data_IF_084426253908
#
_entry.id   IF_084426253908
#
_cell.length_a   1.000
_cell.length_b   1.000
_cell.length_c   1.000
_cell.angle_alpha   90.00
_cell.angle_beta   90.00
_cell.angle_gamma   90.00
#
_symmetry.space_group_name_H-M   'P 1'
#
loop_
_entity.id
_entity.type
_entity.pdbx_description
1 polymer ?
#
# COMPACT_ATOMS: atom_id res chain seq x y z
N UNK A 1 -17.54 -11.93 37.89
CA UNK A 1 -17.05 -10.45 37.46
C UNK A 1 -18.25 -9.88 36.53
N UNK A 2 -19.02 -9.45 36.77
CA UNK A 2 -20.74 -9.50 36.14
C UNK A 2 -20.59 -8.03 35.17
N UNK A 3 -20.71 -8.21 33.43
CA UNK A 3 -20.57 -6.82 32.49
C UNK A 3 -21.50 -6.32 32.67
N UNK A 4 -22.20 -5.31 33.41
CA UNK A 4 -22.82 -4.49 33.22
C UNK A 4 -22.20 -3.47 32.43
N UNK A 5 -23.64 -2.72 31.91
CA UNK A 5 -23.30 -1.42 30.91
C UNK A 5 -22.11 -0.26 31.66
N UNK A 6 -22.97 -0.08 33.15
CA UNK A 6 -22.22 0.70 34.31
C UNK A 6 -20.27 0.45 34.44
N UNK A 7 -20.43 -0.80 34.33
CA UNK A 7 -18.42 -1.19 34.17
C UNK A 7 -18.24 -0.96 32.63
N UNK A 8 -18.85 -0.71 31.84
CA UNK A 8 -18.26 -0.76 30.38
C UNK A 8 -18.28 1.50 30.29
N UNK A 9 -19.29 1.68 31.02
CA UNK A 9 -19.10 3.51 31.20
C UNK A 9 -17.84 3.81 32.04
N UNK A 10 -17.72 3.07 33.24
CA UNK A 10 -16.59 3.48 33.84
C UNK A 10 -15.46 3.66 33.63
N UNK A 11 -15.34 2.25 32.56
CA UNK A 11 -13.97 2.24 32.15
C UNK A 11 -13.73 2.90 31.05
N UNK A 12 -14.79 3.53 30.29
CA UNK A 12 -14.71 4.40 29.35
C UNK A 12 -13.74 5.70 29.68
N UNK A 13 -15.05 6.56 30.64
CA UNK A 13 -14.29 7.70 31.77
C UNK A 13 -12.92 7.43 32.74
N UNK A 14 -12.45 6.04 32.92
CA UNK A 14 -11.34 6.18 33.19
C UNK A 14 -10.16 5.86 31.57
N UNK A 15 -10.59 5.27 30.68
CA UNK A 15 -9.81 5.95 29.51
C UNK A 15 -9.75 7.34 28.95
N UNK A 16 -11.01 8.18 29.20
CA UNK A 16 -10.63 9.01 28.89
C UNK A 16 -9.88 10.02 30.13
N UNK A 17 -9.72 10.04 30.98
CA UNK A 17 -8.74 10.55 32.00
C UNK A 17 -7.55 10.42 31.95
N UNK A 18 -7.36 8.80 31.61
CA UNK A 18 -5.90 8.37 31.52
C UNK A 18 -5.40 9.45 29.74
N UNK A 19 -5.94 9.39 29.07
CA UNK A 19 -6.21 9.68 28.00
C UNK A 19 -5.56 11.45 27.96
N UNK A 20 -6.46 12.33 28.80
CA UNK A 20 -6.00 13.71 28.74
C UNK A 20 -4.87 13.57 30.04
N UNK A 21 -4.39 12.65 30.49
CA UNK A 21 -3.23 13.19 31.89
C UNK A 21 -2.26 12.50 30.92
N UNK A 22 -2.44 11.74 29.71
CA UNK A 22 -0.94 11.20 28.65
C UNK A 22 -1.14 11.88 27.94
N UNK A 23 -2.01 13.42 27.48
CA UNK A 23 -1.87 14.45 26.40
C UNK A 23 -1.20 15.58 27.50
N UNK A 24 -2.04 16.00 28.57
CA UNK A 24 -0.58 16.64 29.65
C UNK A 24 0.69 16.73 29.63
N UNK A 25 0.65 15.69 29.69
CA UNK A 25 2.58 14.99 30.61
C UNK A 25 2.97 15.47 28.81
N UNK A 26 2.87 14.68 27.68
CA UNK A 26 3.22 15.22 26.41
C UNK A 26 3.30 16.47 25.94
N UNK A 27 2.22 17.40 25.88
CA UNK A 27 2.56 18.49 25.95
C UNK A 27 3.16 19.51 26.94
N UNK A 28 3.51 19.26 28.29
CA UNK A 28 4.38 19.62 29.16
C UNK A 28 5.70 19.49 28.51
N UNK A 29 6.18 18.24 28.41
CA UNK A 29 7.47 17.55 27.65
C UNK A 29 7.80 18.43 26.35
N UNK A 30 6.54 18.21 25.75
CA UNK A 30 7.01 19.24 24.60
C UNK A 30 7.43 21.17 24.52
N UNK A 31 6.78 21.10 25.54
CA UNK A 31 6.72 22.67 25.59
C UNK A 31 8.32 23.12 26.52
N UNK A 32 8.76 21.84 27.33
CA UNK A 32 10.03 22.07 28.10
C UNK A 32 10.99 22.02 27.35
N UNK A 33 10.99 20.94 26.30
CA UNK A 33 11.66 20.71 25.00
C UNK A 33 12.05 22.08 24.00
N UNK A 34 10.57 22.64 23.51
CA UNK A 34 11.08 23.48 22.64
C UNK A 34 11.60 25.11 23.82
N UNK A 35 11.62 25.29 24.73
CA UNK A 35 12.02 25.89 25.71
C UNK A 35 13.65 25.85 25.66
N UNK A 36 14.13 24.77 25.96
CA UNK A 36 15.13 24.46 25.74
C UNK A 36 16.00 24.26 24.22
N UNK A 37 15.17 24.30 23.03
CA UNK A 37 15.66 24.69 21.66
C UNK A 37 16.06 26.18 21.61
N UNK A 38 15.21 26.89 22.58
CA UNK A 38 15.58 28.40 22.33
C UNK A 38 16.66 28.70 22.88
N UNK A 39 17.56 27.75 23.53
CA UNK A 39 18.69 28.19 24.53
C UNK A 39 20.10 27.25 23.19
N UNK A 40 21.18 28.54 23.73
CA UNK A 40 22.34 27.90 23.21
C UNK A 40 23.20 26.46 23.03
N UNK A 41 22.27 25.89 24.45
CA UNK A 41 22.28 24.59 24.47
C UNK A 41 22.04 23.80 23.54
N UNK A 42 20.59 23.92 23.30
CA UNK A 42 19.76 23.04 22.81
C UNK A 42 19.98 22.96 21.04
N UNK A 43 20.55 23.88 20.50
CA UNK A 43 21.25 24.23 19.14
C UNK A 43 21.68 22.35 18.91
N UNK A 44 22.10 21.70 19.56
CA UNK A 44 22.76 20.14 19.51
C UNK A 44 21.78 19.51 19.30
N UNK A 45 20.32 19.44 20.53
CA UNK A 45 19.14 19.01 20.14
C UNK A 45 18.52 18.89 19.17
N UNK A 46 18.62 19.86 18.30
CA UNK A 46 17.96 20.98 17.15
C UNK A 46 18.47 19.72 15.79
N UNK A 47 20.04 19.51 16.04
CA UNK A 47 20.40 18.76 15.16
C UNK A 47 20.07 17.09 15.24
N UNK A 48 19.74 16.78 16.58
CA UNK A 48 19.77 15.42 16.64
C UNK A 48 18.30 15.31 16.33
N UNK A 49 17.31 16.11 16.44
CA UNK A 49 15.72 15.73 16.34
C UNK A 49 15.71 15.93 14.21
N UNK A 50 16.87 16.82 13.87
CA UNK A 50 16.81 16.77 12.61
C UNK A 50 17.26 15.49 11.81
N UNK A 51 18.27 14.83 12.10
CA UNK A 51 19.08 13.63 12.09
C UNK A 51 17.94 12.68 12.37
N UNK A 52 17.42 12.66 13.53
CA UNK A 52 16.24 11.62 13.98
C UNK A 52 15.25 11.63 12.54
N UNK A 53 14.61 12.64 12.21
CA UNK A 53 13.36 13.17 11.26
C UNK A 53 14.23 12.56 9.58
N UNK A 54 15.38 12.82 9.66
CA UNK A 54 15.86 12.23 8.52
C UNK A 54 15.99 10.47 8.21
N UNK A 55 16.50 10.06 9.21
CA UNK A 55 16.74 8.61 9.37
C UNK A 55 15.26 8.14 9.16
N UNK A 56 14.02 8.46 10.20
CA UNK A 56 12.90 7.84 9.79
C UNK A 56 12.18 8.60 8.91
N UNK A 57 12.57 9.08 8.21
CA UNK A 57 11.94 9.47 6.55
C UNK A 57 12.69 8.53 5.93
N UNK A 58 14.26 8.23 5.72
CA UNK A 58 14.40 6.88 5.32
C UNK A 58 13.60 6.14 5.27
N UNK A 59 12.51 5.63 4.04
CA UNK A 59 12.51 4.28 3.81
C UNK A 59 13.84 3.41 3.23
N UNK A 60 13.69 2.42 4.06
CA UNK A 60 14.99 1.05 3.52
C UNK A 60 14.50 0.82 1.73
N UNK A 61 14.62 2.04 1.02
CA UNK A 61 14.68 1.54 -0.45
C UNK A 61 15.37 0.71 -0.87
N UNK A 62 16.45 0.00 -0.21
CA UNK A 62 17.27 -0.87 -0.58
C UNK A 62 17.53 -2.61 0.34
N UNK A 63 16.82 -3.51 0.55
CA UNK A 63 17.18 -4.27 0.42
C UNK A 63 18.33 -4.83 0.38
N UNK A 64 19.38 -4.87 1.05
CA UNK A 64 20.79 -4.93 0.45
C UNK A 64 21.14 -6.32 0.50
N UNK A 65 20.51 -6.97 1.45
CA UNK A 65 20.58 -8.16 2.32
C UNK A 65 19.55 -9.06 2.61
N UNK A 66 19.45 -10.10 1.96
CA UNK A 66 18.62 -11.27 2.17
C UNK A 66 18.99 -12.60 1.77
N UNK A 67 18.15 -13.65 3.07
CA UNK A 67 18.46 -14.86 2.85
C UNK A 67 17.98 -15.75 1.68
N UNK A 68 18.88 -16.74 1.06
CA UNK A 68 18.58 -17.75 0.34
C UNK A 68 17.81 -18.95 1.04
N UNK A 69 17.70 -19.88 0.08
CA UNK A 69 16.99 -21.04 0.81
C UNK A 69 17.24 -22.16 2.09
N UNK A 70 18.70 -22.15 1.89
CA UNK A 70 19.63 -21.99 2.79
C UNK A 70 19.69 -21.30 3.99
N UNK A 71 19.31 -20.22 3.94
CA UNK A 71 19.41 -19.36 4.99
C UNK A 71 20.32 -18.67 5.22
N UNK A 72 21.57 -18.95 4.22
CA UNK A 72 22.64 -18.15 3.87
C UNK A 72 22.23 -16.48 3.41
N UNK A 73 23.18 -15.71 3.89
CA UNK A 73 22.87 -14.44 3.25
C UNK A 73 23.71 -13.79 2.48
N UNK A 74 22.93 -13.76 1.36
CA UNK A 74 22.76 -12.73 0.12
C UNK A 74 23.08 -11.19 0.58
N UNK A 75 24.25 -10.80 -0.27
CA UNK A 75 24.71 -9.64 -0.15
C UNK A 75 25.13 -8.60 -1.20
N UNK A 76 25.24 -9.53 -2.53
CA UNK A 76 25.65 -8.97 -4.12
C UNK A 76 24.16 -8.89 -4.59
N UNK A 77 23.88 -7.55 -5.55
CA UNK A 77 22.86 -7.20 -6.30
C UNK A 77 22.27 -8.03 -7.08
N UNK A 78 22.92 -8.74 -7.97
CA UNK A 78 22.38 -9.91 -8.39
C UNK A 78 21.94 -11.02 -7.99
N UNK A 79 22.36 -11.66 -6.71
CA UNK A 79 22.00 -12.77 -6.10
C UNK A 79 20.61 -11.97 -5.03
N UNK A 80 20.70 -10.95 -5.13
CA UNK A 80 19.31 -10.89 -4.44
C UNK A 80 18.35 -10.78 -5.36
N UNK A 81 18.38 -10.03 -6.38
CA UNK A 81 17.49 -9.84 -7.71
C UNK A 81 16.96 -11.58 -8.05
N UNK A 82 17.90 -12.50 -8.09
CA UNK A 82 17.81 -13.82 -8.33
C UNK A 82 17.28 -14.68 -7.51
N UNK A 83 17.15 -13.83 -6.26
CA UNK A 83 16.84 -14.74 -5.14
C UNK A 83 14.90 -14.50 -5.35
N UNK A 84 14.95 -13.00 -5.12
CA UNK A 84 13.82 -12.48 -5.56
C UNK A 84 13.03 -12.89 -6.11
N UNK A 85 13.59 -13.19 -7.86
CA UNK A 85 12.85 -13.82 -9.08
C UNK A 85 12.58 -14.61 -8.43
N UNK A 86 13.47 -15.99 -7.73
CA UNK A 86 12.66 -17.74 -7.46
C UNK A 86 11.54 -17.18 -6.71
N UNK A 87 11.53 -16.55 -5.78
CA UNK A 87 10.88 -16.62 -4.51
C UNK A 87 9.20 -16.13 -5.21
N UNK A 88 9.43 -15.11 -6.02
CA UNK A 88 8.13 -14.50 -6.88
C UNK A 88 7.72 -15.30 -8.12
N UNK A 89 8.82 -16.15 -8.44
CA UNK A 89 7.85 -17.05 -9.52
C UNK A 89 7.51 -18.84 -8.71
N UNK A 90 8.20 -19.02 -7.86
CA UNK A 90 7.35 -20.01 -7.07
C UNK A 90 5.98 -19.65 -6.54
N UNK A 91 5.82 -18.21 -5.87
CA UNK A 91 4.53 -17.85 -5.09
C UNK A 91 3.53 -17.74 -5.82
N UNK A 92 3.45 -16.80 -6.88
CA UNK A 92 3.23 -16.29 -8.05
C UNK A 92 2.06 -17.40 -8.83
N UNK A 93 2.92 -18.72 -8.98
CA UNK A 93 2.74 -19.82 -9.70
C UNK A 93 2.28 -20.78 -9.08
N UNK A 94 2.46 -21.06 -7.95
CA UNK A 94 1.74 -21.93 -6.69
C UNK A 94 0.21 -22.40 -7.14
N UNK A 95 -0.50 -23.28 -8.24
CA UNK A 95 -1.62 -23.40 -8.30
C UNK A 95 -2.14 -23.86 -7.22
N UNK A 96 -2.89 -22.72 -6.52
CA UNK A 96 -3.48 -23.09 -4.87
C UNK A 96 -4.33 -24.52 -5.80
N UNK A 97 -5.10 -25.07 -4.67
CA UNK A 97 -6.05 -26.53 -4.64
C UNK A 97 -7.34 -25.54 -4.83
N UNK A 98 -7.26 -24.87 -5.50
CA UNK A 98 -8.58 -24.26 -5.96
C UNK A 98 -9.08 -25.13 -7.12
N UNK A 99 -10.30 -25.90 -6.75
CA UNK A 99 -11.11 -27.26 -7.71
C UNK A 99 -10.00 -26.66 -9.06
N UNK A 100 -9.30 -27.94 -9.46
CA UNK A 100 -9.17 -27.24 -10.91
C UNK A 100 -10.45 -27.70 -11.64
N UNK A 101 -10.84 -26.14 -12.02
CA UNK A 101 -11.91 -26.64 -13.15
C UNK A 101 -11.74 -27.97 -14.10
N UNK A 102 -12.51 -28.32 -13.65
CA UNK A 102 -12.68 -30.17 -14.67
C UNK A 102 -12.66 -29.80 -15.73
N UNK A 103 -11.65 -30.42 -16.47
CA UNK A 103 -11.95 -29.99 -18.31
C UNK A 103 -13.48 -31.04 -18.70
N UNK A 104 -14.17 -30.56 -18.77
CA UNK A 104 -15.53 -30.37 -18.77
C UNK A 104 -16.61 -29.47 -18.24
N UNK A 105 -16.01 -28.19 -17.63
CA UNK A 105 -16.94 -27.01 -17.94
C UNK A 105 -17.04 -26.59 -18.80
N UNK A 106 -18.82 -27.15 -19.40
CA UNK A 106 -18.86 -26.50 -20.04
C UNK A 106 -19.49 -24.84 -20.40
N UNK A 107 -18.87 -24.52 -21.20
CA UNK A 107 -18.26 -23.06 -21.64
C UNK A 107 -19.66 -22.34 -21.62
N UNK A 108 -20.69 -21.82 -20.80
CA UNK A 108 -21.70 -21.09 -20.59
C UNK A 108 -21.65 -19.88 -21.40
N UNK A 109 -21.99 -19.89 -22.79
CA UNK A 109 -21.31 -18.87 -23.73
C UNK A 109 -23.12 -17.91 -23.28
N UNK A 110 -22.10 -17.18 -22.05
CA UNK A 110 -22.94 -16.16 -21.25
C UNK A 110 -22.55 -14.67 -22.20
N UNK A 111 -23.41 -14.08 -22.69
CA UNK A 111 -23.63 -12.93 -23.50
C UNK A 111 -22.89 -12.07 -22.64
N UNK A 112 -21.90 -11.24 -21.64
CA UNK A 112 -21.11 -10.68 -21.67
C UNK A 112 -21.35 -9.34 -21.92
N UNK A 113 -22.63 -8.59 -21.48
CA UNK A 113 -22.77 -7.28 -21.42
C UNK A 113 -21.87 -6.03 -21.67
N UNK A 114 -22.15 -4.82 -22.29
CA UNK A 114 -20.89 -3.89 -22.46
C UNK A 114 -20.82 -2.95 -21.25
N UNK A 115 -19.68 -2.70 -20.97
CA UNK A 115 -19.28 -1.85 -19.69
C UNK A 115 -19.72 -0.71 -19.59
N UNK A 116 -20.71 0.00 -18.48
CA UNK A 116 -21.61 1.18 -19.10
C UNK A 116 -20.60 2.28 -18.61
N UNK A 117 -20.86 3.78 -18.97
CA UNK A 117 -20.12 4.88 -18.77
C UNK A 117 -20.42 5.22 -17.00
N UNK A 118 -21.40 4.15 -16.53
CA UNK A 118 -21.70 4.86 -14.93
C UNK A 118 -20.92 3.89 -14.07
N UNK A 119 -20.62 2.41 -14.46
CA UNK A 119 -19.95 1.72 -14.08
C UNK A 119 -18.18 2.19 -13.83
N UNK A 120 -17.74 2.67 -14.82
CA UNK A 120 -16.10 3.53 -15.19
C UNK A 120 -16.65 4.53 -14.16
N UNK A 121 -17.49 5.44 -14.48
CA UNK A 121 -17.80 6.93 -13.38
C UNK A 121 -17.49 6.10 -11.97
N UNK A 122 -18.30 5.36 -11.66
CA UNK A 122 -18.42 4.57 -10.26
C UNK A 122 -16.62 4.16 -9.76
N UNK A 123 -16.06 3.38 -10.77
CA UNK A 123 -14.69 3.22 -10.53
C UNK A 123 -14.19 3.90 -10.33
N UNK A 124 -13.71 5.03 -11.11
CA UNK A 124 -12.94 6.48 -10.96
C UNK A 124 -13.19 6.64 -9.72
N UNK A 125 -14.47 6.90 -9.05
CA UNK A 125 -14.91 7.50 -7.90
C UNK A 125 -14.32 7.03 -7.04
N UNK A 126 -14.15 5.89 -6.78
CA UNK A 126 -13.71 4.77 -5.65
C UNK A 126 -12.37 4.84 -5.92
N UNK A 127 -11.57 4.95 -6.65
CA UNK A 127 -9.98 4.17 -6.72
C UNK A 127 -9.44 5.98 -5.73
N UNK A 128 -8.51 5.33 -5.30
CA UNK A 128 -8.03 6.05 -4.13
C UNK A 128 -6.43 7.01 -4.61
N UNK A 129 -6.53 8.12 -4.34
CA UNK A 129 -5.22 9.02 -5.10
C UNK A 129 -3.96 8.46 -4.22
N UNK A 130 -2.98 9.38 -4.60
CA UNK A 130 -1.63 8.85 -3.89
C UNK A 130 -1.35 7.28 -3.88
N UNK A 131 -1.63 6.33 -4.74
CA UNK A 131 -1.33 4.83 -5.12
C UNK A 131 -0.06 5.60 -6.15
N UNK A 132 0.60 3.93 -6.11
CA UNK A 132 1.95 3.27 -7.25
C UNK A 132 1.02 4.02 -8.55
N UNK A 133 2.13 4.41 -9.28
CA UNK A 133 1.74 4.27 -11.05
C UNK A 133 2.56 2.72 -11.35
N UNK A 134 1.71 2.90 -12.64
CA UNK A 134 2.21 1.41 -13.30
C UNK A 134 3.18 1.83 -13.83
N UNK A 135 3.47 1.03 -14.79
CA UNK A 135 4.82 0.97 -16.07
C UNK A 135 4.56 2.36 -16.79
N UNK A 136 3.58 2.92 -17.53
CA UNK A 136 3.13 3.77 -17.91
C UNK A 136 3.43 5.09 -17.09
N UNK A 137 3.93 5.19 -16.16
CA UNK A 137 3.63 6.80 -14.89
C UNK A 137 2.34 7.51 -15.49
N UNK A 138 1.42 6.52 -15.40
CA UNK A 138 0.08 7.91 -15.53
C UNK A 138 -0.47 7.48 -13.75
N UNK A 139 -0.88 8.17 -13.49
CA UNK A 139 -1.43 8.62 -12.03
C UNK A 139 -2.63 8.48 -11.95
N UNK A 140 -3.59 7.93 -11.23
CA UNK A 140 -5.11 7.89 -11.18
C UNK A 140 -5.97 9.48 -11.50
N UNK A 141 -5.43 10.17 -10.59
CA UNK A 141 -5.93 11.25 -10.84
C UNK A 141 -5.61 12.23 -12.29
N UNK A 142 -4.91 11.50 -13.33
CA UNK A 142 -5.29 12.43 -14.66
C UNK A 142 -6.46 11.60 -15.11
N UNK A 143 -6.79 10.65 -14.60
CA UNK A 143 -8.30 10.02 -15.00
C UNK A 143 -9.20 11.12 -14.47
N UNK A 144 -9.07 11.13 -13.37
CA UNK A 144 -10.37 11.37 -12.39
C UNK A 144 -10.13 13.29 -12.98
N UNK A 145 -9.36 13.78 -13.44
CA UNK A 145 -9.05 15.42 -13.70
C UNK A 145 -9.55 15.82 -15.56
N UNK A 146 -9.75 14.15 -15.95
CA UNK A 146 -10.50 14.31 -17.75
C UNK A 146 -11.68 14.10 -17.44
N UNK A 147 -12.44 13.65 -16.13
CA UNK A 147 -13.97 13.65 -15.94
C UNK A 147 -14.36 12.95 -17.18
N UNK A 148 -15.84 13.75 -17.76
CA UNK A 148 -16.43 13.05 -18.78
C UNK A 148 -15.35 12.22 -19.61
N UNK A 149 -14.39 12.81 -20.34
CA UNK A 149 -13.35 12.20 -21.32
C UNK A 149 -12.86 11.04 -21.00
N UNK A 150 -12.38 10.85 -20.05
CA UNK A 150 -12.01 10.09 -19.62
C UNK A 150 -13.14 8.62 -19.37
N UNK A 151 -14.03 9.17 -19.05
CA UNK A 151 -14.97 8.17 -18.72
C UNK A 151 -15.72 7.49 -19.95
N UNK A 152 -15.20 8.57 -21.33
CA UNK A 152 -15.66 7.96 -22.44
C UNK A 152 -14.89 7.06 -23.36
N UNK A 153 -13.61 7.97 -23.02
CA UNK A 153 -12.23 7.09 -23.33
C UNK A 153 -12.52 5.65 -23.00
N UNK A 154 -12.35 5.67 -21.75
CA UNK A 154 -11.88 4.16 -20.95
C UNK A 154 -13.05 3.16 -21.37
N UNK A 155 -14.41 3.52 -21.34
CA UNK A 155 -15.29 2.92 -21.34
C UNK A 155 -15.36 2.07 -22.82
N UNK A 156 -14.81 2.88 -24.03
CA UNK A 156 -14.81 2.54 -25.47
C UNK A 156 -13.66 1.73 -25.28
N UNK A 157 -12.45 1.97 -24.61
CA UNK A 157 -11.18 1.11 -24.90
C UNK A 157 -11.38 0.01 -23.74
N UNK A 158 -12.19 -0.49 -23.12
CA UNK A 158 -12.53 -1.41 -22.14
C UNK A 158 -13.25 -2.52 -23.23
N UNK A 159 -14.53 -1.95 -23.39
CA UNK A 159 -15.17 -2.79 -24.48
C UNK A 159 -14.59 -3.27 -25.52
N UNK A 160 -13.63 -2.30 -26.13
CA UNK A 160 -12.96 -2.65 -27.59
C UNK A 160 -12.05 -3.90 -26.94
N UNK A 161 -11.67 -4.31 -26.26
CA UNK A 161 -10.66 -5.30 -25.42
C UNK A 161 -11.45 -6.54 -25.17
N UNK A 162 -12.59 -6.38 -24.65
CA UNK A 162 -13.04 -7.36 -24.38
C UNK A 162 -14.03 -8.17 -25.96
N UNK A 163 -14.70 -7.03 -27.02
CA UNK A 163 -15.09 -7.32 -28.22
C UNK A 163 -13.92 -8.28 -29.09
N UNK A 164 -12.10 -7.65 -29.22
CA UNK A 164 -11.38 -8.03 -29.64
C UNK A 164 -11.03 -9.95 -28.77
N UNK A 165 -11.38 -9.73 -27.69
CA UNK A 165 -10.58 -10.62 -26.81
C UNK A 165 -9.48 -10.72 -26.56
N UNK A 166 -8.37 -9.94 -26.98
CA UNK A 166 -7.26 -9.42 -26.44
C UNK A 166 -6.58 -8.39 -26.01
N UNK A 167 -5.94 -9.10 -24.90
CA UNK A 167 -5.68 -8.25 -23.97
C UNK A 167 -4.16 -7.22 -24.41
N UNK A 168 -4.62 -5.95 -24.27
CA UNK A 168 -3.22 -5.16 -24.50
C UNK A 168 -1.66 -6.08 -23.90
N UNK A 169 -0.86 -6.01 -24.24
CA UNK A 169 0.73 -6.50 -23.53
C UNK A 169 1.03 -5.95 -22.84
N UNK A 170 0.88 -4.46 -22.53
CA UNK A 170 1.29 -3.46 -21.39
C UNK A 170 0.94 -4.21 -20.01
N UNK A 171 -0.67 -4.54 -20.20
CA UNK A 171 -1.66 -4.54 -19.15
C UNK A 171 -1.35 -5.98 -18.49
N UNK A 172 -0.18 -6.82 -19.31
CA UNK A 172 0.56 -8.55 -19.04
C UNK A 172 2.03 -8.26 -18.13
N UNK A 173 2.69 -6.99 -18.30
CA UNK A 173 3.84 -6.73 -17.71
C UNK A 173 3.74 -5.61 -16.08
N UNK A 174 4.36 -6.28 -15.06
CA UNK A 174 3.88 -6.16 -13.47
C UNK A 174 5.54 -5.34 -13.65
N UNK A 175 5.97 -4.30 -12.38
CA UNK A 175 7.13 -4.25 -11.89
C UNK A 175 6.92 -4.50 -10.68
N UNK A 176 7.88 -6.03 -10.10
CA UNK A 176 7.85 -5.50 -8.34
C UNK A 176 9.11 -5.02 -8.07
N UNK A 177 8.56 -4.28 -6.74
CA UNK A 177 9.42 -3.50 -5.88
C UNK A 177 9.46 -3.80 -4.51
N UNK A 178 10.09 -4.65 -3.94
CA UNK A 178 9.90 -5.17 -2.79
C UNK A 178 10.55 -4.09 -1.53
N UNK A 179 9.65 -3.97 -1.27
CA UNK A 179 9.84 -3.08 0.21
C UNK A 179 10.19 -3.43 1.46
N UNK A 180 11.14 -3.41 2.30
CA UNK A 180 11.12 -3.65 3.45
C UNK A 180 10.36 -2.55 4.47
N UNK A 181 9.74 -3.93 5.38
CA UNK A 181 8.57 -3.43 6.35
C UNK A 181 9.11 -3.88 7.65
N UNK A 182 9.38 -2.78 8.61
CA UNK A 182 10.09 -2.99 10.21
C UNK A 182 9.19 -3.63 10.80
N UNK A 183 9.94 -4.35 11.63
CA UNK A 183 9.12 -5.19 12.60
C UNK A 183 8.18 -4.09 13.41
N UNK A 184 7.25 -4.31 13.51
CA UNK A 184 5.72 -3.90 13.69
C UNK A 184 6.15 -3.98 15.45
#
# INVERSE_FOLDING_TARGET
MDRTEENRQEYKELQRRVKREVSKAKQKAYDELYTRLDTREGEKDLYRLARQRDRDGKDVQQVRVIKDRDGRVLTSEESVQRRWKEYFEEMMNEENEREKRGEGVNSVKQKVDKIRKDEVRKALKRMKSGKAVGPDDIPVEVWKCLGEAAVEFLASLFNRVLESQRMPEEWRRSVLVPIFKNKG
#
